data_IF_907426588970
#
_entry.id   IF_907426588970
#
_cell.length_a   1.000
_cell.length_b   1.000
_cell.length_c   1.000
_cell.angle_alpha   90.00
_cell.angle_beta   90.00
_cell.angle_gamma   90.00
#
_symmetry.space_group_name_H-M   'P 1'
#
loop_
_entity.id
_entity.type
_entity.pdbx_description
1 polymer ?
#
# COMPACT_ATOMS: atom_id res chain seq x y z
N UNK A 1 -42.50 12.63 -1.07
CA UNK A 1 -41.67 11.75 -0.38
C UNK A 1 -40.12 11.11 -1.47
N UNK A 2 -39.80 12.69 -2.04
CA UNK A 2 -39.07 12.53 -3.35
C UNK A 2 -37.87 13.19 -3.38
N UNK A 3 -37.86 13.91 -2.33
CA UNK A 3 -36.73 15.08 -2.13
C UNK A 3 -34.99 14.51 -1.81
N UNK A 4 -34.85 13.21 -1.97
CA UNK A 4 -33.48 12.48 -2.37
C UNK A 4 -33.37 11.41 -3.51
N UNK A 5 -34.15 11.93 -4.39
CA UNK A 5 -34.00 11.20 -5.61
C UNK A 5 -33.18 11.74 -6.56
N UNK A 6 -31.85 11.33 -6.78
CA UNK A 6 -31.21 11.69 -7.97
C UNK A 6 -31.56 11.18 -8.90
N UNK A 7 -31.81 12.03 -10.04
CA UNK A 7 -31.31 11.47 -11.09
C UNK A 7 -30.39 10.84 -12.38
N UNK A 8 -30.91 9.76 -12.85
CA UNK A 8 -30.25 8.28 -13.20
C UNK A 8 -29.66 7.74 -12.54
N UNK A 9 -29.52 8.12 -11.05
CA UNK A 9 -28.92 7.23 -10.00
C UNK A 9 -30.05 5.68 -9.43
N UNK A 10 -29.44 4.40 -9.42
CA UNK A 10 -30.30 3.20 -9.33
C UNK A 10 -29.34 2.79 -7.86
N UNK A 11 -30.23 2.62 -7.14
CA UNK A 11 -29.97 1.65 -5.70
C UNK A 11 -30.44 0.37 -5.59
N UNK A 12 -29.68 -0.46 -5.20
CA UNK A 12 -29.69 -2.14 -5.37
C UNK A 12 -28.95 -2.83 -4.26
N UNK A 13 -29.31 -3.88 -3.99
CA UNK A 13 -28.11 -4.80 -2.77
C UNK A 13 -26.79 -4.65 -3.44
N UNK A 14 -26.56 -4.94 -4.48
CA UNK A 14 -25.07 -4.81 -5.39
C UNK A 14 -24.83 -3.44 -5.82
N UNK A 15 -23.92 -2.28 -5.01
CA UNK A 15 -23.34 -1.42 -5.36
C UNK A 15 -23.08 -1.29 -7.50
N UNK A 16 -22.40 -1.77 -7.32
CA UNK A 16 -21.77 -2.35 -8.79
C UNK A 16 -22.76 -2.58 -10.15
N UNK A 17 -23.81 -3.48 -9.77
CA UNK A 17 -24.66 -3.63 -11.06
C UNK A 17 -25.68 -2.13 -10.64
N UNK A 18 -26.04 -1.36 -9.49
CA UNK A 18 -26.43 -0.41 -9.48
C UNK A 18 -26.08 0.49 -10.53
N UNK A 19 -24.61 0.72 -9.76
CA UNK A 19 -24.11 1.68 -10.43
C UNK A 19 -24.15 1.46 -12.25
N UNK A 20 -23.88 0.06 -12.74
CA UNK A 20 -23.94 0.02 -14.02
C UNK A 20 -25.18 0.44 -14.56
N UNK A 21 -25.95 0.19 -13.99
CA UNK A 21 -27.44 0.44 -14.57
C UNK A 21 -27.81 2.20 -14.35
N UNK A 22 -27.29 2.71 -13.80
CA UNK A 22 -27.35 4.01 -13.61
C UNK A 22 -26.82 4.35 -15.04
N UNK A 23 -27.35 6.10 -14.88
CA UNK A 23 -27.00 6.68 -16.02
C UNK A 23 -26.75 8.02 -15.20
N UNK A 24 -26.10 8.81 -15.81
CA UNK A 24 -24.66 9.81 -15.63
C UNK A 24 -25.79 11.32 -15.84
N UNK A 25 -27.03 10.90 -15.89
CA UNK A 25 -27.87 12.27 -16.10
C UNK A 25 -27.69 13.58 -15.08
N UNK A 26 -27.51 12.98 -13.63
CA UNK A 26 -27.22 14.17 -12.74
C UNK A 26 -26.11 14.96 -13.06
N UNK A 27 -25.10 14.51 -13.47
CA UNK A 27 -23.90 15.07 -14.15
C UNK A 27 -23.68 16.07 -15.12
N UNK A 28 -25.08 16.53 -15.57
CA UNK A 28 -25.21 17.26 -16.29
C UNK A 28 -25.40 18.53 -15.89
N UNK A 29 -26.33 18.40 -14.86
CA UNK A 29 -26.49 19.47 -14.03
C UNK A 29 -26.33 19.82 -12.28
N UNK A 30 -26.08 21.37 -12.51
CA UNK A 30 -25.37 21.52 -11.46
C UNK A 30 -26.43 21.71 -10.65
N UNK A 31 -27.77 21.64 -10.34
CA UNK A 31 -28.29 21.83 -9.45
C UNK A 31 -28.44 20.53 -9.04
N UNK A 32 -28.32 19.35 -9.43
CA UNK A 32 -28.32 17.77 -9.06
C UNK A 32 -26.92 17.76 -8.76
N UNK A 33 -25.75 17.71 -8.65
CA UNK A 33 -24.33 17.64 -8.16
C UNK A 33 -24.28 18.63 -7.23
N UNK A 34 -25.24 19.62 -6.92
CA UNK A 34 -25.25 20.30 -5.74
C UNK A 34 -25.78 19.47 -4.65
N UNK A 35 -26.61 18.46 -4.66
CA UNK A 35 -27.27 17.74 -4.01
C UNK A 35 -25.94 17.01 -3.81
N UNK A 36 -25.95 16.20 -4.58
CA UNK A 36 -24.52 15.15 -4.01
C UNK A 36 -22.83 15.89 -3.47
N UNK A 37 -22.88 16.87 -3.41
CA UNK A 37 -21.55 17.60 -2.67
C UNK A 37 -22.00 17.52 -1.35
N UNK A 38 -20.84 17.00 -1.08
CA UNK A 38 -20.88 16.96 0.53
C UNK A 38 -20.25 18.52 1.34
N UNK A 39 -21.44 18.27 2.02
CA UNK A 39 -21.36 19.42 2.71
C UNK A 39 -19.93 20.15 3.72
N UNK A 40 -18.82 19.56 3.57
CA UNK A 40 -17.51 19.59 4.03
C UNK A 40 -17.13 21.25 3.65
N UNK A 41 -17.00 22.07 4.48
CA UNK A 41 -16.03 22.99 4.07
C UNK A 41 -14.59 22.92 3.57
N UNK A 42 -14.22 21.83 3.58
CA UNK A 42 -12.47 21.70 3.49
C UNK A 42 -12.28 21.12 1.96
N UNK A 43 -12.60 20.90 1.42
CA UNK A 43 -12.73 20.38 -0.54
C UNK A 43 -12.73 21.94 -1.36
N UNK A 44 -12.15 22.27 -2.00
CA UNK A 44 -11.89 23.28 -2.65
C UNK A 44 -12.17 22.45 -3.99
N UNK A 45 -12.94 21.33 -4.15
CA UNK A 45 -13.18 20.62 -5.21
C UNK A 45 -14.65 21.06 -5.99
N UNK A 46 -13.65 21.71 -7.24
CA UNK A 46 -15.08 22.42 -7.81
C UNK A 46 -15.50 21.52 -9.14
N UNK A 47 -16.41 21.07 -8.52
CA UNK A 47 -17.45 20.13 -9.52
C UNK A 47 -18.11 20.96 -9.97
N UNK A 48 -17.49 20.85 -12.03
CA UNK A 48 -18.38 21.12 -12.76
C UNK A 48 -18.95 20.25 -13.78
N UNK A 49 -20.51 20.98 -13.98
CA UNK A 49 -21.55 20.13 -14.88
C UNK A 49 -20.50 19.33 -16.31
N UNK A 50 -20.77 18.07 -16.88
CA UNK A 50 -20.04 17.66 -18.13
C UNK A 50 -20.60 18.44 -18.80
N UNK A 51 -20.04 18.58 -20.40
CA UNK A 51 -20.60 18.80 -21.53
C UNK A 51 -20.85 17.59 -22.36
N UNK A 52 -22.20 17.84 -22.80
CA UNK A 52 -22.93 16.98 -23.92
C UNK A 52 -22.30 16.38 -24.95
N UNK A 53 -21.44 17.62 -25.43
CA UNK A 53 -20.81 17.01 -26.72
C UNK A 53 -20.23 16.02 -27.12
N UNK A 54 -19.60 14.85 -26.27
CA UNK A 54 -18.86 13.74 -25.83
C UNK A 54 -19.15 12.53 -25.70
N UNK A 55 -20.28 12.52 -24.52
CA UNK A 55 -21.52 11.65 -23.73
C UNK A 55 -22.40 12.13 -23.76
N UNK A 56 -23.16 10.91 -24.14
CA UNK A 56 -24.84 11.42 -24.01
C UNK A 56 -25.58 11.21 -22.36
N UNK A 57 -26.02 12.29 -21.85
CA UNK A 57 -26.50 12.19 -20.21
C UNK A 57 -27.55 10.75 -20.18
N UNK A 58 -28.12 10.40 -21.26
CA UNK A 58 -29.13 9.31 -21.30
C UNK A 58 -28.25 7.65 -21.57
N UNK A 59 -27.01 7.50 -21.45
CA UNK A 59 -26.18 6.73 -22.19
C UNK A 59 -26.04 5.68 -20.27
N UNK A 60 -25.84 4.37 -20.30
CA UNK A 60 -25.71 3.66 -18.85
C UNK A 60 -24.27 3.70 -18.41
N UNK A 61 -23.69 3.91 -17.35
CA UNK A 61 -22.30 3.59 -17.17
C UNK A 61 -21.71 2.36 -17.29
N UNK A 62 -22.63 1.22 -17.73
CA UNK A 62 -22.54 0.08 -18.44
C UNK A 62 -22.01 -0.06 -19.59
N UNK A 63 -22.57 1.12 -20.64
CA UNK A 63 -22.24 1.18 -21.69
C UNK A 63 -21.26 2.10 -22.07
N UNK A 64 -20.90 2.74 -21.14
CA UNK A 64 -19.75 3.47 -20.97
C UNK A 64 -18.65 2.87 -20.87
N UNK A 65 -18.33 1.89 -19.77
CA UNK A 65 -17.45 0.81 -19.21
C UNK A 65 -17.00 0.14 -20.46
N UNK A 66 -18.07 -0.86 -20.80
CA UNK A 66 -17.96 -1.25 -22.34
C UNK A 66 -17.51 -0.93 -23.09
N UNK A 67 -17.47 0.43 -23.98
CA UNK A 67 -16.82 1.23 -24.54
C UNK A 67 -15.50 1.37 -24.14
N UNK A 68 -14.97 1.79 -22.96
CA UNK A 68 -13.72 1.36 -22.81
C UNK A 68 -13.15 0.07 -22.64
N UNK A 69 -13.67 -0.76 -22.70
CA UNK A 69 -12.96 -2.00 -22.82
C UNK A 69 -12.47 -2.43 -24.65
N UNK A 70 -11.69 -3.24 -24.24
CA UNK A 70 -10.85 -3.13 -25.82
C UNK A 70 -12.68 -4.15 -26.73
N UNK A 71 -12.85 -3.49 -27.68
CA UNK A 71 -13.95 -3.83 -28.28
C UNK A 71 -13.22 -4.86 -29.35
N UNK A 72 -12.01 -4.86 -29.47
CA UNK A 72 -11.13 -5.79 -31.00
C UNK A 72 -9.94 -5.72 -30.75
N UNK A 73 -9.55 -7.29 -30.19
CA UNK A 73 -8.39 -7.45 -30.44
C UNK A 73 -8.13 -7.60 -31.75
N UNK A 74 -7.13 -5.92 -32.25
CA UNK A 74 -6.57 -6.40 -34.07
C UNK A 74 -5.27 -7.37 -33.38
N UNK A 75 -5.28 -8.09 -34.22
CA UNK A 75 -3.96 -9.17 -34.38
C UNK A 75 -2.91 -9.14 -34.98
N UNK A 76 -3.10 -7.80 -35.46
CA UNK A 76 -1.77 -7.31 -36.18
C UNK A 76 -1.61 -5.72 -35.95
N UNK A 77 -1.03 -6.02 -34.66
CA UNK A 77 -0.89 -4.53 -33.84
C UNK A 77 0.78 -4.72 -34.00
N UNK A 78 1.70 -4.05 -34.90
CA UNK A 78 2.82 -4.01 -35.06
C UNK A 78 3.46 -2.88 -33.64
N UNK A 79 3.71 -3.69 -32.51
CA UNK A 79 4.56 -3.51 -31.36
C UNK A 79 5.83 -3.27 -31.52
N UNK A 80 6.80 -3.50 -32.57
CA UNK A 80 8.49 -2.87 -32.51
C UNK A 80 8.27 -1.47 -32.06
N UNK A 81 7.74 -0.33 -32.30
CA UNK A 81 7.97 1.03 -32.11
C UNK A 81 7.73 1.11 -30.58
N UNK A 82 6.92 0.75 -29.64
CA UNK A 82 6.41 0.34 -28.56
C UNK A 82 7.08 -0.57 -27.55
N UNK A 83 7.81 -1.30 -28.11
CA UNK A 83 8.76 -2.11 -27.34
C UNK A 83 10.53 -1.78 -27.26
N UNK A 84 10.71 -0.77 -28.37
CA UNK A 84 12.27 0.20 -28.80
C UNK A 84 12.13 1.01 -27.76
N UNK A 85 10.91 2.13 -27.53
CA UNK A 85 10.76 2.84 -26.55
C UNK A 85 10.50 2.37 -24.76
N UNK A 86 10.10 0.85 -24.59
CA UNK A 86 9.88 0.44 -23.36
C UNK A 86 11.59 -0.15 -23.34
N UNK A 87 12.40 -0.52 -24.38
CA UNK A 87 13.49 -1.27 -23.94
C UNK A 87 14.72 0.36 -23.69
N UNK A 88 14.80 0.64 -22.19
CA UNK A 88 15.93 1.84 -21.97
C UNK A 88 17.22 1.39 -22.30
N UNK A 89 18.33 1.38 -22.75
CA UNK A 89 19.54 1.11 -22.34
C UNK A 89 20.09 0.94 -20.98
N UNK A 90 19.61 1.92 -20.10
CA UNK A 90 19.62 1.84 -18.56
C UNK A 90 18.39 2.02 -17.79
N UNK A 91 18.00 1.81 -16.69
CA UNK A 91 17.05 1.58 -15.88
C UNK A 91 17.53 2.42 -14.71
N UNK A 92 17.19 3.67 -14.28
CA UNK A 92 17.04 4.59 -13.31
C UNK A 92 15.90 4.03 -12.60
N UNK A 93 16.29 3.60 -11.08
CA UNK A 93 15.20 3.11 -10.00
C UNK A 93 15.44 4.62 -9.15
N UNK A 94 14.64 5.40 -8.83
CA UNK A 94 14.59 6.44 -7.71
C UNK A 94 14.20 5.54 -6.35
N UNK A 95 15.13 5.29 -5.63
CA UNK A 95 14.83 4.91 -4.22
C UNK A 95 14.53 5.78 -2.91
N UNK A 96 12.83 6.17 -3.67
CA UNK A 96 12.52 7.02 -2.23
C UNK A 96 12.11 6.18 -0.46
N UNK A 97 13.12 6.64 -0.31
CA UNK A 97 13.19 5.89 0.99
C UNK A 97 12.56 7.18 2.16
N UNK A 98 11.29 6.32 2.15
CA UNK A 98 10.28 7.14 2.54
C UNK A 98 10.73 6.99 3.90
N UNK A 99 11.54 8.15 4.37
CA UNK A 99 12.03 8.38 6.11
C UNK A 99 10.81 8.63 6.83
N UNK A 100 9.95 7.44 6.95
CA UNK A 100 8.92 7.42 8.31
C UNK A 100 9.60 8.12 9.64
N UNK A 101 9.13 9.23 10.12
CA UNK A 101 9.75 9.61 11.49
C UNK A 101 9.56 8.20 12.91
N UNK A 102 8.41 8.04 12.23
CA UNK A 102 7.83 6.88 13.45
C UNK A 102 8.93 5.64 13.01
N UNK A 103 9.43 5.22 11.91
CA UNK A 103 9.91 4.19 11.87
C UNK A 103 11.35 4.29 12.30
N UNK A 104 12.26 5.59 12.41
CA UNK A 104 12.93 5.94 13.07
C UNK A 104 12.90 6.24 14.95
N UNK A 105 12.57 6.79 15.31
CA UNK A 105 11.93 6.56 16.54
C UNK A 105 11.53 5.36 17.40
N UNK A 106 10.76 3.99 16.91
CA UNK A 106 10.89 2.80 17.16
C UNK A 106 11.99 2.45 17.17
N UNK A 107 12.96 1.93 16.04
CA UNK A 107 14.13 1.66 15.77
C UNK A 107 14.91 2.02 16.97
N UNK A 108 15.31 3.91 17.11
CA UNK A 108 16.12 3.96 18.55
C UNK A 108 15.60 3.40 19.74
N UNK A 109 14.17 3.48 19.83
CA UNK A 109 13.70 2.70 21.36
C UNK A 109 14.24 1.10 21.37
N UNK A 110 13.78 0.36 20.10
CA UNK A 110 14.19 -0.72 20.17
C UNK A 110 15.47 -1.31 20.08
N UNK A 111 16.67 -0.46 20.10
CA UNK A 111 18.08 -0.59 19.64
C UNK A 111 18.21 -0.64 21.38
N UNK A 112 17.95 0.88 21.95
CA UNK A 112 18.29 0.45 23.46
C UNK A 112 17.66 0.05 24.31
N UNK A 113 15.93 -0.57 23.76
CA UNK A 113 15.74 -0.75 24.74
C UNK A 113 16.43 -3.12 25.20
N UNK A 114 16.23 -3.04 23.66
CA UNK A 114 16.73 -4.55 22.57
C UNK A 114 18.19 -4.46 23.78
N UNK A 115 19.44 -3.93 23.75
CA UNK A 115 20.58 -3.84 24.12
C UNK A 115 20.58 -3.98 25.45
N UNK A 116 19.75 -3.36 26.37
CA UNK A 116 20.11 -3.37 27.83
C UNK A 116 19.68 -4.55 28.36
N UNK A 117 18.28 -5.42 27.61
CA UNK A 117 17.91 -7.02 27.85
C UNK A 117 18.58 -7.90 27.82
N UNK A 118 19.26 -7.88 26.63
CA UNK A 118 20.45 -8.80 25.69
C UNK A 118 21.21 -9.04 26.83
N UNK A 119 22.05 -7.99 27.25
CA UNK A 119 23.21 -7.61 27.91
C UNK A 119 23.03 -7.89 29.26
N UNK A 120 21.68 -7.82 29.67
CA UNK A 120 21.18 -8.60 31.23
C UNK A 120 21.02 -10.26 31.32
N UNK A 121 20.74 -10.58 30.44
CA UNK A 121 20.39 -12.00 29.94
C UNK A 121 21.70 -12.42 29.61
N UNK A 122 22.83 -12.20 28.95
CA UNK A 122 23.46 -12.62 28.19
C UNK A 122 24.84 -12.82 29.19
N UNK A 123 25.08 -11.67 30.08
CA UNK A 123 26.56 -11.52 31.38
C UNK A 123 26.13 -12.60 31.91
N UNK A 124 25.17 -13.37 33.21
CA UNK A 124 25.31 -13.95 33.66
C UNK A 124 25.55 -15.53 33.52
N UNK A 125 25.08 -15.80 32.07
CA UNK A 125 25.37 -17.05 31.08
C UNK A 125 27.07 -16.71 30.73
N UNK A 126 27.43 -15.89 30.26
CA UNK A 126 28.70 -15.70 30.04
C UNK A 126 29.57 -16.07 31.39
N UNK A 127 29.33 -15.73 32.38
CA UNK A 127 30.20 -15.48 34.15
C UNK A 127 29.84 -17.08 33.94
N UNK A 128 28.97 -17.80 34.03
CA UNK A 128 28.70 -19.39 34.72
C UNK A 128 29.89 -20.14 33.63
N UNK A 129 29.48 -19.73 32.41
CA UNK A 129 29.55 -20.38 31.55
C UNK A 129 32.02 -20.19 31.39
N UNK A 130 32.52 -19.68 31.64
CA UNK A 130 33.58 -18.83 32.03
C UNK A 130 34.27 -19.69 33.82
N UNK A 131 33.33 -19.51 34.18
CA UNK A 131 33.76 -20.09 35.86
C UNK A 131 33.58 -21.72 35.46
N UNK A 132 32.62 -22.33 34.35
CA UNK A 132 32.45 -23.49 34.23
C UNK A 132 33.83 -24.29 33.32
N UNK A 133 34.44 -23.32 32.64
CA UNK A 133 35.60 -23.55 31.81
C UNK A 133 37.01 -23.60 32.37
N UNK A 134 36.97 -22.70 33.33
CA UNK A 134 38.22 -22.46 34.38
C UNK A 134 38.02 -23.17 35.52
N UNK A 135 36.85 -23.98 35.99
CA UNK A 135 37.28 -25.27 36.77
C UNK A 135 37.62 -26.46 35.89
N UNK A 136 36.95 -26.46 34.73
CA UNK A 136 37.72 -27.62 33.76
C UNK A 136 38.77 -27.76 33.10
N UNK A 137 39.48 -26.86 33.12
CA UNK A 137 40.96 -26.25 33.05
C UNK A 137 41.60 -26.92 34.22
N UNK A 138 41.59 -25.93 35.29
CA UNK A 138 42.09 -26.70 36.68
C UNK A 138 41.70 -27.80 36.59
N UNK A 139 41.07 -28.43 36.57
CA UNK A 139 41.29 -29.98 36.73
C UNK A 139 41.94 -31.07 35.59
N UNK A 140 42.57 -30.10 34.58
CA UNK A 140 43.05 -31.14 33.40
C UNK A 140 44.37 -30.46 33.69
N UNK A 141 44.55 -29.49 34.43
CA UNK A 141 46.10 -29.04 34.89
C UNK A 141 47.01 -29.58 36.19
N UNK A 142 45.71 -30.64 36.85
CA UNK A 142 46.43 -31.18 37.69
C UNK A 142 47.00 -32.22 37.51
N UNK A 143 48.18 -32.43 37.05
CA UNK A 143 49.10 -33.94 36.81
C UNK A 143 49.38 -34.32 38.18
N UNK A 144 49.13 -35.88 38.09
CA UNK A 144 50.13 -36.26 39.73
C UNK A 144 51.15 -35.79 39.88
N UNK A 145 51.17 -35.89 41.06
CA UNK A 145 52.81 -35.22 41.92
C UNK A 145 52.54 -36.86 42.06
N UNK A 146 54.12 -37.12 41.13
CA UNK A 146 54.49 -39.12 41.98
C UNK A 146 55.32 -38.45 43.30
N UNK A 147 55.28 -38.77 43.98
CA UNK A 147 56.11 -39.16 45.16
C UNK A 147 57.04 -39.91 44.86
N UNK A 148 58.64 -39.28 44.19
CA UNK A 148 59.69 -40.20 44.47
C UNK A 148 60.43 -40.58 45.65
N UNK A 149 60.30 -41.56 46.06
CA UNK A 149 60.91 -42.28 47.48
C UNK A 149 62.19 -42.16 47.51
#
# INVERSE_FOLDING_TARGET
MDEWLVPGFRVGCNPIESLLQSTLECLYNVTCIDKIKPNDSTSDMIFRALDSTRLSPNMSVQSLVDALLVDRWETNVVYEYYYRQCAPLYCTYSLNMRFDKVYVFTTIISLSGGLTIVLKLVIPIAVKFGRYIAMYCRRLVRPTVTVTA
#
